data_IF_179996642477
#
_entry.id   IF_179996642477
#
_cell.length_a   1.000
_cell.length_b   1.000
_cell.length_c   1.000
_cell.angle_alpha   90.00
_cell.angle_beta   90.00
_cell.angle_gamma   90.00
#
_symmetry.space_group_name_H-M   'P 1'
#
loop_
_entity.id
_entity.type
_entity.pdbx_description
1 polymer ?
#
# COMPACT_ATOMS: atom_id res chain seq x y z
N UNK A 1 37.66 -27.90 6.20
CA UNK A 1 38.15 -26.96 6.19
C UNK A 1 37.00 -25.62 6.79
N UNK A 2 37.43 -24.85 7.63
CA UNK A 2 36.93 -24.12 8.82
C UNK A 2 37.43 -22.98 8.23
N UNK A 3 35.80 -22.31 7.41
CA UNK A 3 35.74 -20.98 7.29
C UNK A 3 35.43 -19.50 8.65
N UNK A 4 36.60 -19.14 8.95
CA UNK A 4 36.04 -18.10 10.24
C UNK A 4 35.55 -16.50 9.25
N UNK A 5 34.30 -16.95 8.79
CA UNK A 5 33.26 -15.27 8.82
C UNK A 5 33.22 -14.37 10.08
N UNK A 6 33.54 -13.07 9.75
CA UNK A 6 33.93 -12.01 10.77
C UNK A 6 32.39 -11.86 10.59
N UNK A 7 31.05 -11.29 11.88
CA UNK A 7 30.32 -10.53 11.80
C UNK A 7 30.31 -9.58 11.16
N UNK A 8 31.00 -8.53 11.37
CA UNK A 8 31.00 -7.62 10.09
C UNK A 8 31.01 -7.79 8.56
N UNK A 9 31.48 -8.91 8.07
CA UNK A 9 31.46 -9.02 6.68
C UNK A 9 30.09 -10.19 6.52
N UNK A 10 29.16 -10.81 7.72
CA UNK A 10 27.55 -11.12 7.39
C UNK A 10 27.12 -9.86 7.11
N UNK A 11 27.10 -8.84 8.35
CA UNK A 11 26.39 -7.29 8.55
C UNK A 11 26.21 -6.39 6.96
N UNK A 12 27.89 -6.65 6.58
CA UNK A 12 28.00 -6.02 4.97
C UNK A 12 26.96 -7.09 4.36
N UNK A 13 27.49 -7.82 3.99
CA UNK A 13 26.42 -8.64 2.87
C UNK A 13 25.06 -8.65 2.59
N UNK A 14 24.81 -8.74 4.19
CA UNK A 14 22.92 -8.47 4.44
C UNK A 14 22.41 -6.74 4.14
N UNK A 15 23.30 -6.23 4.55
CA UNK A 15 22.94 -4.58 4.08
C UNK A 15 23.11 -4.53 2.55
N UNK A 16 23.52 -5.09 1.73
CA UNK A 16 23.99 -4.77 0.38
C UNK A 16 22.85 -5.40 -0.43
N UNK A 17 22.34 -6.79 -0.11
CA UNK A 17 21.25 -7.15 -0.29
C UNK A 17 20.06 -6.85 -0.11
N UNK A 18 19.97 -5.83 0.90
CA UNK A 18 18.53 -4.99 1.04
C UNK A 18 18.71 -3.70 0.79
N UNK A 19 19.55 -3.23 0.31
CA UNK A 19 19.69 -1.66 -0.19
C UNK A 19 19.68 -2.07 -1.58
N UNK A 20 19.76 -3.01 -2.69
CA UNK A 20 19.69 -3.65 -3.96
C UNK A 20 18.23 -3.62 -4.25
N UNK A 21 17.87 -4.96 -3.04
CA UNK A 21 16.89 -4.99 -3.30
C UNK A 21 15.65 -3.46 -3.14
N UNK A 22 15.85 -2.87 -2.03
CA UNK A 22 15.67 -1.63 -2.30
C UNK A 22 15.54 -0.74 -3.67
N UNK A 23 16.09 -0.77 -4.18
CA UNK A 23 16.33 -0.11 -5.55
C UNK A 23 15.39 -0.88 -6.74
N UNK A 24 15.84 -2.24 -6.75
CA UNK A 24 14.76 -2.59 -7.42
C UNK A 24 13.32 -2.56 -7.25
N UNK A 25 12.65 -2.14 -5.84
CA UNK A 25 11.43 -1.76 -6.07
C UNK A 25 11.18 -0.62 -6.07
N UNK A 26 12.04 0.79 -6.12
CA UNK A 26 12.20 2.10 -7.11
C UNK A 26 11.90 2.15 -8.26
N UNK A 27 12.37 0.98 -8.93
CA UNK A 27 12.71 1.02 -10.27
C UNK A 27 11.54 0.66 -10.82
N UNK A 28 10.87 -0.74 -10.14
CA UNK A 28 9.26 -1.19 -10.97
C UNK A 28 7.93 -0.26 -10.47
N UNK A 29 8.29 0.40 -9.24
CA UNK A 29 7.32 1.56 -8.94
C UNK A 29 7.40 2.46 -10.13
N UNK A 30 8.58 2.93 -10.28
CA UNK A 30 8.91 4.54 -11.39
C UNK A 30 8.15 3.89 -12.78
N UNK A 31 7.87 2.40 -13.11
CA UNK A 31 7.39 2.21 -14.41
C UNK A 31 5.72 2.07 -14.12
N UNK A 32 4.99 2.31 -13.18
CA UNK A 32 3.91 2.71 -12.74
C UNK A 32 3.64 4.04 -12.37
N UNK A 33 3.49 4.88 -12.98
CA UNK A 33 3.59 6.38 -12.26
C UNK A 33 2.02 6.44 -12.09
N UNK A 34 1.80 7.64 -11.18
CA UNK A 34 0.44 7.45 -10.35
C UNK A 34 -0.27 6.19 -10.19
N UNK A 35 0.02 5.07 -9.52
CA UNK A 35 0.02 3.76 -8.87
C UNK A 35 0.41 4.78 -7.51
N UNK A 36 -0.80 4.09 -6.35
CA UNK A 36 -0.45 4.36 -4.73
C UNK A 36 -0.42 3.12 -4.24
N UNK A 37 1.04 3.38 -3.26
CA UNK A 37 1.32 2.49 -2.27
C UNK A 37 1.26 3.66 -0.57
N UNK A 38 0.83 2.54 0.14
CA UNK A 38 0.54 3.31 1.54
C UNK A 38 0.85 2.48 2.72
N UNK A 39 2.00 2.80 3.25
CA UNK A 39 1.97 1.36 4.05
C UNK A 39 1.94 2.35 5.48
N UNK A 40 1.37 1.41 6.68
CA UNK A 40 0.77 2.17 8.02
C UNK A 40 1.59 0.73 8.75
N UNK A 41 2.37 1.12 9.51
CA UNK A 41 3.13 1.08 10.76
C UNK A 41 2.70 1.50 11.90
N UNK A 42 2.58 0.59 13.00
CA UNK A 42 2.51 0.89 14.56
C UNK A 42 3.64 0.83 15.13
N UNK A 43 4.11 1.04 16.32
CA UNK A 43 5.13 1.05 17.03
C UNK A 43 4.51 1.50 18.39
N UNK A 44 4.55 0.80 19.84
CA UNK A 44 3.95 1.19 21.13
C UNK A 44 5.21 2.08 21.94
N UNK A 45 6.25 1.80 21.27
CA UNK A 45 7.39 2.98 21.39
C UNK A 45 8.57 3.42 20.36
N UNK A 46 9.16 4.80 20.52
CA UNK A 46 9.49 4.68 19.03
C UNK A 46 10.92 4.14 18.75
N UNK A 47 11.71 3.34 19.92
CA UNK A 47 12.59 2.42 20.48
C UNK A 47 12.08 0.61 19.78
N UNK A 48 10.63 0.60 20.09
CA UNK A 48 10.33 -0.69 19.32
C UNK A 48 10.19 -1.22 18.23
N UNK A 49 10.66 -2.49 17.78
CA UNK A 49 10.13 -2.70 16.89
C UNK A 49 9.02 -2.27 15.68
N UNK A 50 8.56 -2.02 14.40
CA UNK A 50 7.51 -1.77 14.11
C UNK A 50 6.64 -2.68 13.87
N UNK A 51 5.69 -2.44 13.99
CA UNK A 51 4.63 -3.67 13.79
C UNK A 51 3.49 -3.24 12.72
N UNK A 52 3.34 -4.40 11.88
CA UNK A 52 2.62 -4.16 10.40
C UNK A 52 1.33 -3.90 11.11
N UNK A 53 0.64 -2.78 10.64
CA UNK A 53 -0.88 -2.62 10.44
C UNK A 53 -1.23 -2.41 9.64
N UNK A 54 -1.13 -1.83 8.32
CA UNK A 54 -1.71 -2.38 6.90
C UNK A 54 -1.25 -1.75 5.90
N UNK A 55 -1.16 -2.61 4.59
CA UNK A 55 -0.60 -2.36 3.24
C UNK A 55 -1.79 -2.05 2.38
N UNK A 56 -1.97 -0.90 1.89
CA UNK A 56 -2.32 -0.44 0.65
C UNK A 56 -2.26 -0.42 -0.75
N UNK A 57 -2.10 -0.94 -1.70
CA UNK A 57 -1.60 -0.96 -2.94
C UNK A 57 -2.83 -0.54 -3.96
N UNK A 58 -2.90 0.34 -4.77
CA UNK A 58 -4.17 0.47 -6.25
C UNK A 58 -2.96 1.04 -7.71
N UNK A 59 -3.10 0.52 -8.36
CA UNK A 59 -2.35 0.80 -9.35
C UNK A 59 -3.76 1.38 -10.48
N UNK A 60 -2.67 2.29 -10.98
CA UNK A 60 -3.50 3.38 -11.91
C UNK A 60 -4.05 2.55 -13.23
N UNK A 61 -4.23 1.46 -13.25
CA UNK A 61 -4.58 0.43 -14.34
C UNK A 61 -5.93 0.03 -13.96
N UNK A 62 -6.00 -0.52 -12.71
CA UNK A 62 -7.39 -0.82 -11.44
C UNK A 62 -7.78 0.29 -11.35
N UNK A 63 -7.17 1.19 -10.99
CA UNK A 63 -7.92 2.94 -11.03
C UNK A 63 -8.92 3.34 -12.27
N UNK A 64 -8.22 3.26 -13.14
CA UNK A 64 -8.92 3.59 -14.57
C UNK A 64 -9.89 2.15 -14.44
N UNK A 65 -9.62 1.19 -14.62
CA UNK A 65 -11.03 -0.02 -14.79
C UNK A 65 -11.87 0.17 -14.02
N UNK A 66 -11.56 0.29 -12.90
CA UNK A 66 -12.88 0.83 -11.48
C UNK A 66 -13.99 1.93 -11.98
N UNK A 67 -13.09 2.88 -12.19
CA UNK A 67 -13.91 4.43 -12.68
C UNK A 67 -14.42 3.87 -13.88
N UNK A 68 -13.92 3.63 -14.87
CA UNK A 68 -14.86 3.40 -16.10
C UNK A 68 -15.91 2.16 -16.39
N UNK A 69 -15.33 1.31 -15.70
CA UNK A 69 -16.37 -0.07 -15.57
C UNK A 69 -17.18 -0.05 -14.59
N UNK A 70 -16.27 -0.65 -13.43
CA UNK A 70 -17.47 -0.96 -11.65
C UNK A 70 -18.01 -0.31 -11.28
N UNK A 71 -17.59 1.24 -10.99
CA UNK A 71 -18.25 2.02 -10.52
C UNK A 71 -19.53 2.88 -10.90
N UNK A 72 -19.91 2.46 -12.47
CA UNK A 72 -21.53 2.83 -13.03
C UNK A 72 -21.93 0.96 -12.44
N UNK A 73 -21.70 0.03 -13.18
CA UNK A 73 -22.31 -1.37 -12.53
C UNK A 73 -22.72 -1.18 -10.83
N UNK A 74 -21.99 -0.72 -9.87
CA UNK A 74 -22.44 -1.18 -8.64
C UNK A 74 -23.09 0.28 -8.60
N UNK A 75 -23.77 1.22 -8.99
CA UNK A 75 -24.16 2.64 -8.74
C UNK A 75 -24.08 3.00 -7.58
N UNK A 76 -22.97 3.38 -7.12
CA UNK A 76 -21.99 3.42 -6.21
C UNK A 76 -22.45 5.30 -6.24
N UNK A 77 -23.19 5.91 -7.18
CA UNK A 77 -23.55 7.31 -7.54
C UNK A 77 -24.75 7.78 -7.88
N UNK A 78 -25.51 6.56 -7.54
CA UNK A 78 -26.56 6.79 -7.75
C UNK A 78 -27.88 5.72 -6.94
N UNK A 79 -27.52 4.78 -6.06
CA UNK A 79 -27.82 3.71 -5.45
C UNK A 79 -28.80 4.23 -4.07
N UNK A 80 -29.96 3.95 -4.18
CA UNK A 80 -30.95 3.53 -3.06
C UNK A 80 -30.53 2.87 -2.01
N UNK A 81 -29.81 3.39 -1.44
CA UNK A 81 -29.69 2.14 -0.05
C UNK A 81 -30.54 2.44 0.69
N UNK A 82 -31.49 1.80 1.50
CA UNK A 82 -32.27 1.59 2.32
C UNK A 82 -31.20 1.11 3.41
N UNK A 83 -31.93 1.51 4.66
CA UNK A 83 -31.45 1.30 5.85
C UNK A 83 -29.88 1.92 6.64
N UNK A 84 -29.10 0.85 7.05
CA UNK A 84 -28.54 1.39 8.06
C UNK A 84 -26.82 1.56 6.96
N UNK A 85 -26.74 1.18 5.74
CA UNK A 85 -25.94 1.17 4.82
C UNK A 85 -25.55 3.26 4.29
N UNK A 86 -27.29 3.31 3.87
CA UNK A 86 -27.04 5.09 3.83
C UNK A 86 -26.29 5.57 5.04
N UNK A 87 -26.79 5.88 5.95
CA UNK A 87 -25.82 6.80 6.92
C UNK A 87 -24.26 6.50 6.91
N UNK A 88 -23.95 4.93 7.16
CA UNK A 88 -22.03 4.82 6.65
C UNK A 88 -21.84 5.01 5.50
N UNK A 89 -22.39 5.07 4.21
CA UNK A 89 -22.19 5.73 3.30
C UNK A 89 -22.35 7.18 3.00
N UNK A 90 -23.28 7.40 3.48
CA UNK A 90 -23.52 9.13 3.52
C UNK A 90 -22.52 9.89 3.96
N UNK A 91 -22.14 9.25 5.37
CA UNK A 91 -21.31 9.98 6.10
C UNK A 91 -19.41 9.73 5.40
N UNK A 92 -19.75 9.31 4.55
CA UNK A 92 -17.87 8.53 4.29
C UNK A 92 -17.77 9.33 2.80
N UNK A 93 -18.92 9.56 1.59
CA UNK A 93 -19.15 9.55 0.58
C UNK A 93 -18.03 10.78 -0.15
N UNK A 94 -18.30 11.82 0.55
CA UNK A 94 -17.72 13.17 0.42
C UNK A 94 -16.12 12.85 1.13
N UNK A 95 -15.86 11.79 1.37
CA UNK A 95 -14.00 11.52 1.95
C UNK A 95 -13.94 10.26 1.32
N UNK A 96 -14.89 9.43 0.29
CA UNK A 96 -14.12 8.47 -0.72
C UNK A 96 -13.87 8.68 -1.87
N UNK A 97 -14.49 10.41 -2.22
CA UNK A 97 -14.52 10.48 -3.72
C UNK A 97 -13.56 11.67 -3.74
N UNK A 98 -12.47 11.84 -3.07
CA UNK A 98 -11.25 12.30 -2.43
C UNK A 98 -9.96 10.97 -2.55
N UNK A 99 -10.78 10.13 -2.25
CA UNK A 99 -9.78 9.13 -2.07
C UNK A 99 -8.89 7.95 -3.16
N UNK A 100 -10.05 8.47 -3.99
CA UNK A 100 -9.22 7.93 -5.45
C UNK A 100 -9.14 8.19 -6.33
#
# INVERSE_FOLDING_TARGET
>A
MHVNVNITRCRRAKKMVKDKLAENFVHEFAKNPRSTIKMAVDRVTPESPPHFKRFYVFFEALKRGWKEGCRPILDLDGCFLKGVAKELFSKNSKAWTKAF
#
